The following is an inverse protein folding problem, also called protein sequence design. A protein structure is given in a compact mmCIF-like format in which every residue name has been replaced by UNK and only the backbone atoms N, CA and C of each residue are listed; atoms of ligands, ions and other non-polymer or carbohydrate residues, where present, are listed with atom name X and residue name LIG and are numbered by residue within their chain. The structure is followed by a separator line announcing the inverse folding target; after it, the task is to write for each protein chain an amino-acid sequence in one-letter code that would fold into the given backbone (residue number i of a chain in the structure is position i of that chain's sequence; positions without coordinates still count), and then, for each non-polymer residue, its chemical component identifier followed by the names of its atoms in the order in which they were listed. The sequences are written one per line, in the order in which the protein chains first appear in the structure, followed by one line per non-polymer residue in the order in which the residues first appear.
data_IF_025167594258
#
_entry.id   IF_025167594258
#
_cell.length_a   1.000
_cell.length_b   1.000
_cell.length_c   1.000
_cell.angle_alpha   90.00
_cell.angle_beta   90.00
_cell.angle_gamma   90.00
#
_symmetry.space_group_name_H-M   'P 1'
#
loop_
_entity.id
_entity.type
_entity.pdbx_description
1 polymer ?
#
# COMPACT_ATOMS: atom_id res chain seq x y z
N UNK A 1 22.86 -6.63 -3.01
CA UNK A 1 21.89 -6.10 -3.86
C UNK A 1 20.99 -5.47 -3.20
N UNK A 2 20.28 -4.53 -3.79
CA UNK A 2 19.46 -3.86 -3.26
C UNK A 2 17.85 -4.44 -3.39
N UNK A 3 17.34 -4.23 -2.99
CA UNK A 3 15.33 -4.41 -2.90
C UNK A 3 14.88 -3.11 -3.29
N UNK A 4 14.31 -3.38 -3.91
CA UNK A 4 13.18 -2.67 -4.32
C UNK A 4 11.96 -2.63 -3.00
N UNK A 5 11.65 -1.59 -2.62
CA UNK A 5 10.96 -1.37 -1.20
C UNK A 5 9.82 -0.86 -1.62
N UNK A 6 8.41 -0.89 -1.55
CA UNK A 6 7.53 0.64 -1.31
C UNK A 6 6.77 0.40 0.02
N UNK A 7 6.54 1.42 0.21
CA UNK A 7 5.55 2.10 1.39
C UNK A 7 4.50 2.75 1.36
N UNK A 8 3.33 1.75 1.74
CA UNK A 8 2.35 2.68 1.67
C UNK A 8 1.92 3.03 2.96
N UNK A 9 1.47 4.30 3.10
CA UNK A 9 1.37 5.30 3.91
C UNK A 9 -0.23 5.45 4.07
N UNK A 10 -0.88 5.73 4.95
CA UNK A 10 -2.27 5.44 4.71
C UNK A 10 -2.92 6.45 5.64
N UNK A 11 -1.97 7.33 6.81
CA UNK A 11 -2.70 8.06 7.71
C UNK A 11 -3.24 9.41 6.65
N UNK A 12 -4.17 9.72 7.41
CA UNK A 12 -4.46 11.14 6.63
C UNK A 12 -4.26 12.25 7.19
N UNK A 13 -3.33 12.10 7.93
CA UNK A 13 -2.50 13.34 8.46
C UNK A 13 -1.09 13.43 8.31
N UNK A 14 -0.64 14.79 7.80
CA UNK A 14 1.07 14.69 6.90
C UNK A 14 1.87 14.71 8.50
N UNK A 15 2.48 14.09 8.67
CA UNK A 15 3.62 13.66 9.89
C UNK A 15 2.95 13.41 11.15
N UNK A 16 1.91 12.44 10.99
CA UNK A 16 1.54 11.97 12.15
C UNK A 16 2.19 10.61 12.70
N UNK A 17 1.71 10.13 13.77
CA UNK A 17 2.81 8.95 13.99
C UNK A 17 3.16 7.93 13.03
N UNK A 18 2.48 7.00 12.15
CA UNK A 18 2.35 6.35 10.94
C UNK A 18 3.03 6.88 10.33
N UNK A 19 3.12 8.12 9.67
CA UNK A 19 3.66 8.59 8.80
C UNK A 19 5.10 8.37 8.74
N UNK A 20 4.97 9.24 10.27
CA UNK A 20 6.65 9.01 10.64
C UNK A 20 7.63 8.24 10.60
N UNK A 21 6.83 6.80 11.38
CA UNK A 21 7.92 6.07 11.22
C UNK A 21 7.86 5.41 9.79
N UNK A 22 6.76 5.40 8.57
CA UNK A 22 7.14 5.38 7.66
C UNK A 22 8.54 5.84 7.09
N UNK A 23 8.83 7.29 7.45
CA UNK A 23 9.94 7.93 6.88
C UNK A 23 11.23 7.46 7.59
N UNK A 24 11.23 7.08 8.55
CA UNK A 24 11.76 6.35 9.33
C UNK A 24 12.66 5.56 8.59
N UNK A 25 11.73 4.16 8.34
CA UNK A 25 11.67 3.21 8.04
C UNK A 25 12.34 3.08 6.02
N UNK A 26 12.20 4.10 5.85
CA UNK A 26 12.53 4.61 4.64
C UNK A 26 14.19 4.99 4.64
N UNK A 27 14.20 5.77 5.73
CA UNK A 27 15.35 6.16 6.10
C UNK A 27 17.02 5.28 6.07
N UNK A 28 16.09 3.81 7.00
CA UNK A 28 16.85 2.89 7.07
C UNK A 28 17.38 2.00 5.69
N UNK A 29 16.28 2.02 5.40
CA UNK A 29 15.85 1.25 4.08
C UNK A 29 17.19 1.84 3.05
N UNK A 30 17.24 2.95 2.89
CA UNK A 30 17.77 3.70 1.55
C UNK A 30 19.76 3.12 2.58
N UNK A 31 19.53 3.72 3.70
CA UNK A 31 20.93 3.34 4.42
C UNK A 31 21.58 2.04 4.30
N UNK A 32 20.95 1.39 4.26
CA UNK A 32 21.30 -0.47 3.88
C UNK A 32 21.43 -0.40 2.11
N UNK A 33 21.37 0.77 1.45
CA UNK A 33 21.37 0.07 -0.22
C UNK A 33 20.50 -0.27 -0.92
N UNK A 34 19.39 -0.19 -0.02
CA UNK A 34 17.85 -0.47 -1.11
C UNK A 34 17.38 0.84 -1.48
N UNK A 35 16.40 0.27 -2.69
CA UNK A 35 15.75 1.89 -2.88
C UNK A 35 14.06 1.57 -2.79
N UNK A 36 13.78 2.90 -2.85
CA UNK A 36 12.70 3.14 -1.78
C UNK A 36 11.73 4.22 -2.19
N UNK A 37 10.21 3.84 -2.47
CA UNK A 37 9.29 4.77 -2.71
C UNK A 37 8.57 4.72 -1.61
N UNK A 38 8.18 6.46 -1.53
CA UNK A 38 6.61 6.21 -0.47
C UNK A 38 5.41 6.97 -1.03
N UNK A 39 4.19 6.05 -0.66
CA UNK A 39 3.10 6.20 -1.55
C UNK A 39 2.11 6.85 -0.41
N UNK A 40 1.87 7.93 -0.18
CA UNK A 40 0.97 8.61 0.52
C UNK A 40 -0.60 8.82 0.43
N UNK A 41 -1.30 7.48 0.81
CA UNK A 41 -2.43 7.40 0.43
C UNK A 41 -3.78 8.52 0.44
N UNK A 42 -3.51 9.54 1.21
CA UNK A 42 -4.30 10.95 1.37
C UNK A 42 -3.45 11.79 0.28
N UNK A 43 -3.22 11.83 -1.02
CA UNK A 43 -2.90 12.40 -1.91
C UNK A 43 -3.27 11.42 -3.47
N UNK A 44 -3.98 10.48 -3.01
CA UNK A 44 -4.17 9.94 -4.04
C UNK A 44 -6.05 9.35 -4.16
N UNK A 45 -6.55 9.34 -5.47
CA UNK A 45 -8.10 8.74 -5.24
C UNK A 45 -7.90 7.37 -5.43
N UNK A 46 -8.56 6.30 -4.90
CA UNK A 46 -8.40 5.41 -5.16
C UNK A 46 -10.12 5.44 -4.17
N UNK A 47 -10.71 4.80 -5.26
CA UNK A 47 -11.97 3.98 -5.57
C UNK A 47 -12.30 2.76 -4.77
N UNK A 48 -13.46 2.90 -4.35
CA UNK A 48 -13.43 0.90 -3.41
C UNK A 48 -13.85 0.43 -4.19
N UNK A 49 -14.03 -0.81 -4.12
CA UNK A 49 -14.20 -1.96 -5.17
C UNK A 49 -15.42 -1.80 -5.59
N UNK A 50 -15.77 -2.42 -6.64
CA UNK A 50 -17.40 -2.75 -6.81
C UNK A 50 -17.67 -4.02 -7.02
N UNK A 51 -17.04 -5.12 -6.55
CA UNK A 51 -17.68 -6.35 -6.86
C UNK A 51 -17.78 -6.43 -7.95
N UNK A 52 -17.13 -6.22 -9.08
CA UNK A 52 -17.67 -6.35 -10.71
C UNK A 52 -17.35 -8.05 -11.21
N UNK A 53 -16.48 -8.58 -10.28
CA UNK A 53 -16.18 -9.48 -11.11
C UNK A 53 -14.99 -9.85 -12.46
N UNK A 54 -14.91 -8.60 -12.93
CA UNK A 54 -14.06 -8.43 -14.28
C UNK A 54 -12.76 -9.20 -13.97
N UNK A 55 -12.24 -8.79 -13.21
CA UNK A 55 -10.58 -8.77 -12.58
C UNK A 55 -10.54 -10.75 -11.78
N UNK A 56 -11.60 -10.51 -11.30
CA UNK A 56 -10.82 -12.31 -10.44
C UNK A 56 -11.70 -13.80 -11.17
N UNK A 57 -13.36 -12.96 -12.50
CA UNK A 57 -13.91 -14.21 -12.92
C UNK A 57 -13.14 -14.44 -14.26
N UNK A 58 -12.77 -13.10 -14.95
CA UNK A 58 -12.25 -13.15 -16.42
C UNK A 58 -10.87 -12.89 -16.79
N UNK A 59 -10.48 -12.55 -15.75
CA UNK A 59 -9.41 -12.24 -15.87
C UNK A 59 -8.95 -10.65 -16.72
N UNK A 60 -9.81 -9.72 -16.54
CA UNK A 60 -9.86 -8.37 -17.34
C UNK A 60 -8.95 -7.36 -16.15
N UNK A 61 -8.81 -6.44 -16.50
CA UNK A 61 -8.10 -5.27 -15.51
C UNK A 61 -9.51 -4.86 -15.27
N UNK A 62 -9.13 -4.19 -14.11
CA UNK A 62 -9.85 -3.45 -13.14
C UNK A 62 -10.74 -1.95 -14.37
N UNK A 63 -11.45 -2.00 -14.59
CA UNK A 63 -12.68 -0.88 -15.08
C UNK A 63 -12.40 0.10 -14.81
N UNK A 64 -12.36 0.39 -13.41
CA UNK A 64 -12.09 2.08 -12.47
C UNK A 64 -10.65 2.43 -13.20
N UNK A 65 -11.05 3.74 -13.45
CA UNK A 65 -9.39 4.83 -13.94
C UNK A 65 -9.50 5.87 -12.49
N UNK A 66 -8.63 4.96 -11.76
CA UNK A 66 -8.25 6.33 -10.58
C UNK A 66 -6.77 5.70 -10.42
N UNK A 67 -6.23 5.83 -9.18
CA UNK A 67 -4.92 5.71 -8.76
C UNK A 67 -4.38 4.06 -8.34
N UNK A 68 -5.21 3.45 -8.31
CA UNK A 68 -4.84 2.22 -8.05
C UNK A 68 -4.44 1.20 -9.16
N UNK A 69 -4.54 1.48 -9.82
CA UNK A 69 -4.08 0.85 -11.11
C UNK A 69 -2.51 0.85 -11.04
N UNK A 70 -1.90 2.00 -10.64
CA UNK A 70 -0.61 2.51 -10.72
C UNK A 70 0.10 2.05 -9.80
N UNK A 71 -0.58 1.99 -8.17
CA UNK A 71 -0.54 1.92 -7.22
C UNK A 71 0.09 0.25 -7.16
N UNK A 72 -1.16 -0.60 -7.45
CA UNK A 72 -0.91 -1.82 -8.00
C UNK A 72 0.41 -2.59 -8.75
N UNK A 73 0.43 -2.07 -9.52
CA UNK A 73 2.10 -1.97 -10.20
C UNK A 73 3.05 -1.84 -9.85
N UNK A 74 2.90 -0.62 -8.92
CA UNK A 74 4.23 -0.70 -8.02
C UNK A 74 4.57 -1.68 -7.26
N UNK A 75 3.15 -2.37 -6.80
CA UNK A 75 3.24 -3.35 -5.57
C UNK A 75 4.07 -4.38 -5.96
N UNK A 76 3.53 -5.12 -7.45
CA UNK A 76 3.73 -6.16 -8.34
C UNK A 76 5.47 -5.79 -8.04
N UNK A 77 5.42 -5.33 -8.53
CA UNK A 77 7.39 -4.64 -9.05
C UNK A 77 7.64 -5.07 -7.97
N UNK A 78 7.99 -4.64 -6.78
CA UNK A 78 8.07 -4.43 -5.52
C UNK A 78 8.80 -6.00 -4.86
N UNK A 79 10.08 -5.73 -4.22
CA UNK A 79 10.33 -7.18 -3.12
C UNK A 79 9.81 -6.88 -1.90
N UNK A 80 9.61 -5.83 -1.35
CA UNK A 80 9.55 -5.45 -0.17
C UNK A 80 8.28 -4.27 -0.20
N UNK A 81 6.81 -4.53 0.51
CA UNK A 81 6.31 -3.76 0.41
C UNK A 81 6.16 -3.15 2.42
N UNK A 82 5.84 -2.43 2.89
CA UNK A 82 5.39 -1.84 3.93
C UNK A 82 3.97 -1.37 3.88
N UNK A 83 3.13 -1.89 4.43
CA UNK A 83 1.72 -1.24 4.58
C UNK A 83 1.44 -0.32 5.87
N UNK A 84 1.57 0.72 6.02
CA UNK A 84 1.37 1.70 7.49
C UNK A 84 -0.15 1.96 7.93
N UNK A 85 -0.26 2.15 8.83
CA UNK A 85 -1.96 2.88 9.39
C UNK A 85 -1.82 3.17 10.86
N UNK A 86 -2.88 4.38 10.77
CA UNK A 86 -3.22 4.13 11.96
C UNK A 86 -4.51 2.90 12.69
N UNK A 87 -4.69 3.16 13.63
CA UNK A 87 -5.84 1.88 14.20
C UNK A 87 -7.01 3.15 14.50
N UNK A 88 -8.06 3.08 13.36
CA UNK A 88 -8.93 3.52 13.91
C UNK A 88 -10.07 2.18 14.08
N UNK A 89 -11.16 2.09 15.22
CA UNK A 89 -11.86 1.69 15.86
C UNK A 89 -11.46 0.12 15.70
N UNK A 90 -10.33 -0.04 16.32
CA UNK A 90 -10.04 -1.36 16.58
C UNK A 90 -9.15 -2.03 15.09
N UNK A 91 -9.23 -1.42 14.31
CA UNK A 91 -9.09 -1.88 12.64
C UNK A 91 -7.84 -0.70 11.55
N UNK A 92 -7.59 -1.49 10.63
CA UNK A 92 -6.60 -0.67 9.78
C UNK A 92 -7.90 0.60 9.10
N UNK A 93 -6.54 1.81 9.10
CA UNK A 93 -7.67 3.00 8.42
C UNK A 93 -8.40 2.14 6.82
N UNK A 94 -10.18 2.77 6.92
CA UNK A 94 -10.48 2.25 5.55
C UNK A 94 -9.97 3.32 4.40
N UNK A 95 -9.17 4.01 4.13
CA UNK A 95 -8.49 4.12 3.14
C UNK A 95 -7.50 3.00 2.64
N UNK A 96 -6.66 2.48 3.80
CA UNK A 96 -6.15 1.29 3.94
C UNK A 96 -6.44 0.13 3.20
N UNK A 97 -7.79 -0.16 3.76
CA UNK A 97 -8.38 -1.37 3.48
C UNK A 97 -9.46 -1.59 2.15
N UNK A 98 -9.47 -0.13 1.17
CA UNK A 98 -9.74 0.31 0.08
C UNK A 98 -8.61 0.27 -1.07
N UNK A 99 -7.27 0.15 -0.57
CA UNK A 99 -6.89 0.13 -1.56
C UNK A 99 -6.43 -1.62 -1.53
N UNK A 100 -6.44 -2.29 -0.29
CA UNK A 100 -6.36 -3.84 -0.14
C UNK A 100 -7.08 -4.38 -1.43
N UNK A 101 -8.46 -4.05 -0.91
CA UNK A 101 -9.49 -4.46 -1.74
C UNK A 101 -9.33 -4.50 -3.37
N UNK A 102 -8.86 -3.75 -3.80
CA UNK A 102 -8.59 -3.15 -5.03
C UNK A 102 -7.18 -4.21 -5.44
N UNK A 103 -6.42 -4.59 -4.49
CA UNK A 103 -5.66 -5.57 -5.11
C UNK A 103 -5.99 -7.21 -5.43
N UNK A 104 -7.13 -7.77 -5.58
CA UNK A 104 -7.89 -8.46 -6.62
C UNK A 104 -7.30 -8.49 -8.04
N UNK A 105 -7.31 -7.21 -8.42
CA UNK A 105 -7.06 -7.15 -9.64
C UNK A 105 -5.76 -7.38 -10.19
N UNK A 106 -4.51 -7.93 -9.17
CA UNK A 106 -3.27 -8.01 -9.56
C UNK A 106 -2.77 -9.25 -8.31
N UNK A 107 -3.67 -10.01 -7.62
CA UNK A 107 -3.43 -10.43 -6.22
C UNK A 107 -2.42 -11.61 -7.09
N UNK A 108 -2.56 -12.38 -7.98
CA UNK A 108 -2.05 -13.68 -8.43
C UNK A 108 -0.77 -12.72 -8.77
N UNK A 109 -0.30 -11.86 -9.20
CA UNK A 109 1.57 -11.82 -9.22
C UNK A 109 2.03 -11.07 -8.47
N UNK A 110 1.35 -10.92 -6.78
CA UNK A 110 1.86 -10.27 -5.51
C UNK A 110 2.33 -11.38 -4.57
N UNK A 111 3.27 -12.05 -5.26
CA UNK A 111 4.33 -13.28 -4.74
C UNK A 111 5.56 -13.11 -4.36
N UNK A 112 5.89 -13.83 -3.46
CA UNK A 112 7.42 -14.09 -2.79
C UNK A 112 7.76 -12.95 -2.93
N UNK A 113 6.77 -11.57 -1.65
CA UNK A 113 7.22 -10.52 -1.55
C UNK A 113 7.41 -10.84 0.20
N UNK A 114 7.82 -9.89 0.58
CA UNK A 114 8.34 -9.57 2.10
C UNK A 114 7.37 -8.78 2.64
N UNK A 115 6.88 -8.94 3.89
CA UNK A 115 5.59 -7.58 3.75
C UNK A 115 5.69 -7.09 5.43
N UNK A 116 5.70 -6.08 5.33
CA UNK A 116 5.67 -5.46 6.48
C UNK A 116 4.72 -4.68 7.22
N UNK A 117 4.33 -4.47 8.34
CA UNK A 117 2.97 -3.31 8.93
C UNK A 117 3.71 -2.42 10.25
N UNK A 118 3.38 -1.48 9.84
CA UNK A 118 3.45 -0.47 11.00
C UNK A 118 1.69 -0.08 11.11
N UNK A 119 1.53 -0.18 12.31
CA UNK A 119 0.15 0.21 13.36
C UNK A 119 0.33 1.43 14.45
N UNK A 120 0.05 2.21 14.57
CA UNK A 120 -0.22 3.19 15.49
C UNK A 120 -1.76 3.29 15.82
N UNK A 121 -1.51 3.27 17.70
CA UNK A 121 -3.06 3.30 18.01
C UNK A 121 -2.88 4.52 19.40
N UNK A 122 -3.74 5.07 19.41
CA UNK A 122 -3.85 6.02 20.86
C UNK A 122 -4.32 5.41 21.97
N UNK A 123 -4.62 5.82 22.88
CA UNK A 123 -5.53 5.09 23.91
C UNK A 123 -6.76 6.12 23.73
#
# INVERSE_FOLDING_TARGET
MGKRVLIISSSPRRGGNSDTLCDRFMAGAQESGHTVEKISLREKTVNECMGCGLCYNFHKSCPQKDDAPEILEKMVQADVIVLATPVYFYNMSGRLKTLIDRCCARFLEMENKELYFIATMGE
#
